data_IF_129388375077
#
_entry.id   IF_129388375077
#
_cell.length_a   1.000
_cell.length_b   1.000
_cell.length_c   1.000
_cell.angle_alpha   90.00
_cell.angle_beta   90.00
_cell.angle_gamma   90.00
#
_symmetry.space_group_name_H-M   'P 1'
#
loop_
_entity.id
_entity.type
_entity.pdbx_description
1 polymer ?
#
# COMPACT_ATOMS: atom_id res chain seq x y z
N UNK A 1 -12.00 14.91 17.83
CA UNK A 1 -11.08 15.17 16.43
C UNK A 1 -9.95 14.97 17.47
N UNK A 2 -9.31 14.21 16.85
CA UNK A 2 -7.83 14.12 17.29
C UNK A 2 -6.40 15.20 17.15
N UNK A 3 -6.20 15.74 18.71
CA UNK A 3 -5.20 16.54 18.80
C UNK A 3 -4.29 16.85 17.61
N UNK A 4 -3.90 17.61 16.84
CA UNK A 4 -2.64 17.71 16.37
C UNK A 4 -1.85 18.03 17.14
N UNK A 5 -1.09 16.99 17.17
CA UNK A 5 0.60 16.96 18.16
C UNK A 5 1.22 18.02 18.11
N UNK A 6 2.00 18.76 19.10
CA UNK A 6 3.17 19.59 19.33
C UNK A 6 4.19 19.68 18.86
N UNK A 7 4.61 19.28 17.51
CA UNK A 7 6.21 19.37 16.70
C UNK A 7 5.95 19.30 15.58
N UNK A 8 7.33 19.65 14.84
CA UNK A 8 7.67 19.30 13.59
C UNK A 8 7.10 18.26 12.61
N UNK A 9 6.08 18.51 11.79
CA UNK A 9 5.35 18.16 10.59
C UNK A 9 6.71 17.01 9.96
N UNK A 10 6.40 15.70 9.96
CA UNK A 10 7.41 15.47 8.63
C UNK A 10 7.08 15.96 7.62
N UNK A 11 8.10 16.34 6.54
CA UNK A 11 8.35 16.73 5.31
C UNK A 11 7.06 15.78 4.21
N UNK A 12 6.99 16.14 3.65
CA UNK A 12 6.09 15.51 2.43
C UNK A 12 6.43 14.62 1.66
N UNK A 13 8.33 14.94 1.46
CA UNK A 13 8.89 14.15 0.06
C UNK A 13 9.14 12.79 1.44
N UNK A 14 9.15 13.39 2.47
CA UNK A 14 10.12 11.86 2.92
C UNK A 14 9.00 10.99 3.41
N UNK A 15 7.33 11.26 3.79
CA UNK A 15 6.48 10.33 3.46
C UNK A 15 6.42 9.86 2.30
N UNK A 16 6.37 10.30 0.76
CA UNK A 16 6.11 10.33 -0.05
C UNK A 16 7.22 8.75 -0.82
N UNK A 17 8.36 8.75 -0.38
CA UNK A 17 9.85 7.90 -0.12
C UNK A 17 9.17 6.80 0.59
N UNK A 18 8.65 7.24 1.56
CA UNK A 18 8.47 5.86 2.43
C UNK A 18 7.33 4.94 1.94
N UNK A 19 6.21 5.53 1.51
CA UNK A 19 5.10 4.97 0.41
C UNK A 19 5.51 4.21 -0.75
N UNK A 20 6.68 4.60 -1.28
CA UNK A 20 6.97 4.05 -2.48
C UNK A 20 7.93 2.97 -2.16
N UNK A 21 8.40 3.01 -0.86
CA UNK A 21 9.29 1.84 -0.40
C UNK A 21 8.88 0.72 0.58
N UNK A 22 7.18 1.52 0.90
CA UNK A 22 6.09 -0.07 1.04
C UNK A 22 5.64 -0.47 -0.49
N UNK A 23 5.60 -0.42 -1.21
CA UNK A 23 5.68 -0.64 -2.68
C UNK A 23 6.74 -1.63 -3.14
N UNK A 24 7.97 -1.51 -3.12
CA UNK A 24 9.38 -1.81 -3.65
C UNK A 24 9.87 -2.75 -3.31
N UNK A 25 10.15 -3.69 -3.76
CA UNK A 25 11.28 -4.86 -2.74
C UNK A 25 11.96 -4.63 -2.05
N UNK A 26 12.34 -3.66 -1.99
CA UNK A 26 14.01 -3.29 -1.13
C UNK A 26 13.84 -2.89 0.08
N UNK A 27 12.74 -2.19 0.09
CA UNK A 27 12.23 -1.99 1.20
C UNK A 27 13.40 -0.66 1.94
N UNK A 28 13.04 -0.43 3.33
CA UNK A 28 14.40 0.47 3.90
C UNK A 28 15.70 0.66 3.85
N UNK A 29 15.60 -1.14 3.84
CA UNK A 29 16.98 -1.42 3.69
C UNK A 29 17.93 -1.33 2.44
N UNK A 30 17.03 -1.44 1.45
CA UNK A 30 17.69 -1.47 0.28
C UNK A 30 18.09 0.12 -0.06
N UNK A 31 17.52 1.08 0.20
CA UNK A 31 17.66 2.44 0.23
C UNK A 31 18.86 2.98 1.39
N UNK A 32 18.85 2.32 2.45
CA UNK A 32 19.87 2.75 2.90
C UNK A 32 21.68 2.23 2.04
N UNK A 33 21.12 0.73 1.59
CA UNK A 33 22.54 0.49 1.14
C UNK A 33 22.69 1.46 -0.41
N UNK A 34 21.99 2.06 -0.96
CA UNK A 34 21.82 3.15 -2.41
C UNK A 34 22.73 4.23 -1.80
N UNK A 35 22.18 4.90 -0.54
CA UNK A 35 22.46 6.36 -0.04
C UNK A 35 23.97 6.28 0.47
N UNK A 36 24.15 5.03 1.19
CA UNK A 36 25.41 4.79 1.57
C UNK A 36 26.79 4.45 0.45
N UNK A 37 26.30 3.81 -0.37
CA UNK A 37 27.34 3.87 -1.80
C UNK A 37 27.00 4.79 -2.83
N UNK A 38 26.11 5.71 -2.56
CA UNK A 38 26.31 6.99 -3.17
C UNK A 38 27.33 8.03 -2.37
N UNK A 39 27.50 7.80 -1.25
CA UNK A 39 28.23 8.84 -0.22
C UNK A 39 27.00 9.81 0.52
N UNK A 40 26.09 8.94 0.50
CA UNK A 40 24.80 10.30 1.10
C UNK A 40 24.86 9.24 2.84
N UNK A 41 24.98 10.55 3.67
CA UNK A 41 24.02 10.32 4.50
C UNK A 41 22.94 9.92 4.56
N UNK A 42 22.72 8.45 5.16
CA UNK A 42 21.70 7.87 5.17
C UNK A 42 21.44 7.75 6.78
N UNK A 43 19.54 7.52 7.01
CA UNK A 43 18.83 7.84 8.06
C UNK A 43 19.12 7.06 8.76
N UNK A 44 18.98 7.37 10.05
CA UNK A 44 18.88 6.05 11.55
C UNK A 44 18.00 4.85 10.74
N UNK A 45 18.43 3.92 10.73
CA UNK A 45 17.34 2.96 11.16
C UNK A 45 16.16 3.00 11.70
N UNK A 46 16.18 3.00 13.08
CA UNK A 46 15.25 3.78 13.87
C UNK A 46 14.31 4.82 13.27
N UNK A 47 14.59 5.48 12.63
CA UNK A 47 13.91 7.24 11.97
C UNK A 47 12.69 6.69 10.64
N UNK A 48 13.79 5.55 10.25
CA UNK A 48 13.24 5.07 9.33
C UNK A 48 11.63 4.46 9.50
N UNK A 49 12.16 3.41 10.48
CA UNK A 49 10.87 2.96 11.64
C UNK A 49 9.87 3.53 11.83
N UNK A 50 10.21 4.29 12.52
CA UNK A 50 9.42 5.59 13.09
C UNK A 50 8.36 5.92 11.75
N UNK A 51 8.73 6.32 10.93
CA UNK A 51 8.26 7.23 9.45
C UNK A 51 7.30 6.17 8.81
N UNK A 52 8.03 4.70 8.89
CA UNK A 52 7.16 4.08 8.50
C UNK A 52 5.68 3.12 9.20
N UNK A 53 5.92 3.41 10.20
CA UNK A 53 4.58 3.04 11.12
C UNK A 53 3.78 4.22 10.94
N UNK A 54 4.59 5.22 10.74
CA UNK A 54 3.24 6.74 10.61
C UNK A 54 2.42 6.02 9.52
N UNK A 55 3.29 5.98 8.08
CA UNK A 55 2.86 5.67 6.69
C UNK A 55 2.26 4.60 6.61
N UNK A 56 2.34 3.33 7.53
CA UNK A 56 1.83 1.91 7.18
C UNK A 56 0.13 2.53 7.90
N UNK A 57 0.01 3.28 8.71
CA UNK A 57 -0.89 3.58 9.22
C UNK A 57 -2.31 4.42 8.39
N UNK A 58 -1.78 5.36 7.79
CA UNK A 58 -2.04 6.03 6.55
C UNK A 58 -2.59 4.95 5.52
N UNK A 59 -1.72 4.07 4.81
CA UNK A 59 -2.09 3.02 4.38
C UNK A 59 -3.03 2.14 4.38
N UNK A 60 -3.30 1.64 5.38
CA UNK A 60 -4.24 0.46 6.14
C UNK A 60 -5.46 1.53 6.19
N UNK A 61 -5.61 2.61 6.82
CA UNK A 61 -7.14 3.63 6.64
C UNK A 61 -6.98 3.96 4.93
N UNK A 62 -6.06 4.16 4.30
CA UNK A 62 -6.93 3.58 2.93
C UNK A 62 -7.57 2.48 2.53
N UNK A 63 -6.62 1.83 2.34
CA UNK A 63 -7.21 0.42 1.84
C UNK A 63 -8.36 0.02 2.80
N UNK A 64 -8.71 0.36 4.13
CA UNK A 64 -10.04 0.52 4.46
C UNK A 64 -10.78 0.42 4.32
N UNK A 65 -10.91 1.83 3.55
CA UNK A 65 -11.84 3.08 2.88
C UNK A 65 -12.68 2.28 1.22
N UNK A 66 -11.26 2.20 0.93
CA UNK A 66 -11.76 1.44 -0.76
C UNK A 66 -11.82 0.34 -0.69
N UNK A 67 -12.07 -0.47 -0.01
CA UNK A 67 -12.71 -1.68 0.25
C UNK A 67 -14.32 -1.77 0.98
N UNK A 68 -13.93 -0.75 2.07
CA UNK A 68 -15.78 -0.27 2.40
C UNK A 68 -16.54 0.56 0.92
N UNK A 69 -15.96 1.15 -0.02
CA UNK A 69 -16.67 1.20 -1.37
C UNK A 69 -16.60 0.67 -2.06
N UNK A 70 -15.54 -0.42 -2.38
CA UNK A 70 -15.86 -1.59 -2.94
C UNK A 70 -16.74 -2.49 -2.68
N UNK A 71 -17.38 -2.71 -1.43
CA UNK A 71 -18.52 -3.28 -1.17
C UNK A 71 -19.71 -3.36 -1.14
N UNK A 72 -19.90 -1.30 -1.09
CA UNK A 72 -21.14 -1.02 -1.46
C UNK A 72 -21.47 -0.80 -3.07
N UNK A 73 -20.73 -0.64 -3.82
CA UNK A 73 -20.76 -1.31 -5.48
C UNK A 73 -21.19 -2.16 -5.43
N UNK A 74 -20.63 -3.36 -4.68
CA UNK A 74 -20.90 -4.70 -5.29
C UNK A 74 -22.26 -5.02 -4.74
N UNK A 75 -22.38 -4.28 -3.21
CA UNK A 75 -23.79 -4.76 -3.27
C UNK A 75 -25.26 -4.29 -3.98
N UNK A 76 -24.86 -2.94 -4.25
CA UNK A 76 -25.74 -2.37 -5.67
C UNK A 76 -25.74 -2.79 -6.65
N UNK A 77 -24.35 -3.65 -7.25
CA UNK A 77 -24.60 -4.30 -8.21
C UNK A 77 -25.60 -5.88 -8.16
N UNK A 78 -25.48 -6.36 -6.86
CA UNK A 78 -26.50 -7.38 -6.64
C UNK A 78 -27.58 -7.25 -6.38
N UNK A 79 -27.77 -6.17 -6.32
CA UNK A 79 -29.31 -5.50 -6.25
C UNK A 79 -29.61 -5.75 -7.34
N UNK A 80 -29.08 -5.16 -8.24
CA UNK A 80 -29.34 -4.86 -10.14
C UNK A 80 -29.61 -6.26 -10.88
N UNK A 81 -29.20 -6.87 -10.27
CA UNK A 81 -28.92 -8.08 -10.86
C UNK A 81 -30.10 -9.45 -10.24
N UNK A 82 -31.14 -9.05 -9.20
CA UNK A 82 -31.99 -9.62 -8.43
C UNK A 82 -31.61 -10.92 -7.71
N UNK A 83 -30.26 -10.46 -7.24
CA UNK A 83 -29.40 -11.16 -6.11
C UNK A 83 -29.65 -10.87 -4.48
N UNK A 84 -29.53 -11.76 -3.72
CA UNK A 84 -29.65 -11.32 -2.25
C UNK A 84 -28.39 -10.43 -1.81
N UNK A 85 -28.87 -8.81 -1.81
CA UNK A 85 -27.70 -7.81 -1.29
C UNK A 85 -26.74 -8.87 -0.10
N UNK A 86 -27.30 -9.51 0.60
CA UNK A 86 -26.44 -10.38 1.76
C UNK A 86 -25.01 -10.80 1.38
N UNK A 87 -25.16 -11.51 0.07
CA UNK A 87 -24.12 -12.46 -0.30
C UNK A 87 -23.06 -11.58 -0.70
N UNK A 88 -22.11 -11.66 -0.31
CA UNK A 88 -21.00 -11.35 -1.06
C UNK A 88 -19.95 -12.51 -1.41
N UNK A 89 -20.61 -13.08 -2.39
CA UNK A 89 -19.85 -14.39 -3.23
C UNK A 89 -18.72 -13.99 -3.65
N UNK A 90 -17.90 -13.46 -3.26
CA UNK A 90 -16.32 -12.99 -4.26
C UNK A 90 -15.50 -14.50 -3.63
N UNK A 91 -15.83 -14.95 -4.49
CA UNK A 91 -13.93 -15.70 -4.80
C UNK A 91 -12.92 -14.83 -5.25
N UNK A 92 -12.48 -13.98 -4.92
CA UNK A 92 -11.43 -13.20 -5.45
C UNK A 92 -9.86 -14.02 -4.99
N UNK A 93 -9.70 -15.00 -6.45
CA UNK A 93 -8.07 -15.44 -6.59
C UNK A 93 -7.59 -14.15 -5.87
N UNK A 94 -7.18 -14.73 -4.97
CA UNK A 94 -6.02 -13.31 -4.16
C UNK A 94 -5.31 -12.87 -5.04
N UNK A 95 -4.25 -13.28 -5.88
CA UNK A 95 -3.15 -13.51 -7.15
C UNK A 95 -3.69 -11.99 -7.89
N UNK A 96 -3.81 -10.81 -7.18
CA UNK A 96 -3.26 -9.80 -7.47
C UNK A 96 -1.80 -9.29 -7.47
N UNK A 97 -1.46 -10.19 -8.32
CA UNK A 97 0.06 -10.62 -9.05
C UNK A 97 0.39 -10.52 -10.44
N UNK A 98 -0.40 -9.90 -11.28
CA UNK A 98 0.21 -9.22 -12.59
C UNK A 98 0.99 -8.47 -12.22
N UNK A 99 2.47 -8.26 -12.87
CA UNK A 99 3.07 -9.18 -13.80
C UNK A 99 4.63 -9.64 -13.75
N UNK A 100 5.09 -10.74 -14.69
CA UNK A 100 5.62 -9.75 -16.14
C UNK A 100 5.86 -11.14 -16.86
N UNK A 101 5.27 -11.91 -17.05
CA UNK A 101 4.77 -13.17 -18.27
C UNK A 101 3.70 -12.91 -18.65
N UNK A 102 2.88 -12.24 -19.33
CA UNK A 102 1.28 -12.72 -19.98
C UNK A 102 1.80 -13.06 -21.22
N UNK A 103 2.11 -14.10 -21.58
CA UNK A 103 2.09 -15.15 -22.80
C UNK A 103 3.50 -15.26 -23.30
N UNK A 104 4.06 -16.32 -22.64
CA UNK A 104 5.02 -17.59 -23.43
C UNK A 104 4.36 -18.60 -22.82
N UNK A 105 3.28 -19.11 -23.67
CA UNK A 105 3.24 -20.76 -23.96
C UNK A 105 4.17 -20.96 -24.76
N UNK A 106 5.33 -21.77 -24.25
CA UNK A 106 6.12 -22.81 -24.91
C UNK A 106 5.48 -23.97 -25.13
N UNK A 107 4.85 -23.78 -26.09
CA UNK A 107 4.20 -25.17 -27.41
C UNK A 107 5.87 -24.73 -28.88
N UNK A 108 6.79 -25.32 -28.24
CA UNK A 108 7.32 -25.85 -29.30
C UNK A 108 8.16 -27.51 -29.30
#
# INVERSE_FOLDING_TARGET
>A
MPKRGRGRKTAYVNNAIQMGLTQSSDGNKGLRTILVSANVPAPSTKGMQKSYNTVGQEIECTNMRDMAEQIKIFMEFNSMIGNKTNIIDIQCDSTYNNEIYSGVDYNS
#
